data_IF_514708381623
#
_entry.id   IF_514708381623
#
_cell.length_a   1.000
_cell.length_b   1.000
_cell.length_c   1.000
_cell.angle_alpha   90.00
_cell.angle_beta   90.00
_cell.angle_gamma   90.00
#
_symmetry.space_group_name_H-M   'P 1'
#
loop_
_entity.id
_entity.type
_entity.pdbx_description
1 polymer ?
#
# COMPACT_ATOMS: atom_id res chain seq x y z
N UNK A 1 1.00 -13.70 9.89
CA UNK A 1 1.08 -13.01 9.29
C UNK A 1 1.06 -13.35 7.42
N UNK A 2 2.28 -13.49 7.28
CA UNK A 2 2.70 -13.82 6.21
C UNK A 2 2.47 -15.68 5.67
N UNK A 3 2.48 -16.42 6.64
CA UNK A 3 2.38 -18.00 6.44
C UNK A 3 0.64 -17.48 6.28
N UNK A 4 -0.49 -16.46 6.89
CA UNK A 4 -1.56 -16.89 6.35
C UNK A 4 -1.84 -16.20 4.95
N UNK A 5 -1.01 -15.28 4.22
CA UNK A 5 -1.23 -15.13 2.77
C UNK A 5 -0.46 -15.93 1.77
N UNK A 6 0.90 -16.74 2.28
CA UNK A 6 1.27 -18.26 1.64
C UNK A 6 0.24 -19.22 1.70
N UNK A 7 -0.70 -19.37 3.31
CA UNK A 7 -1.87 -20.50 2.73
C UNK A 7 -2.76 -19.75 1.86
N UNK A 8 -2.91 -18.59 1.64
CA UNK A 8 -4.17 -18.41 0.80
C UNK A 8 -3.96 -18.02 -0.12
N UNK A 9 -2.46 -18.15 -1.15
CA UNK A 9 -2.14 -17.92 -2.41
C UNK A 9 -2.33 -19.34 -2.60
N UNK A 10 -1.69 -20.58 -1.70
CA UNK A 10 -1.74 -21.98 -1.99
C UNK A 10 -3.40 -22.52 -2.21
N UNK A 11 -3.95 -22.53 -1.31
CA UNK A 11 -5.73 -22.43 -1.56
C UNK A 11 -6.02 -21.73 -2.83
N UNK A 12 -5.85 -20.77 -3.13
CA UNK A 12 -6.47 -20.13 -4.49
C UNK A 12 -5.93 -20.68 -5.82
N UNK A 13 -4.34 -21.03 -5.79
CA UNK A 13 -3.70 -21.99 -6.76
C UNK A 13 -4.39 -23.32 -7.10
N UNK A 14 -4.65 -24.20 -5.80
CA UNK A 14 -5.18 -25.53 -5.63
C UNK A 14 -6.57 -25.08 -6.06
N UNK A 15 -7.81 -24.51 -6.18
CA UNK A 15 -8.58 -24.23 -6.62
C UNK A 15 -8.66 -23.55 -8.22
N UNK A 16 -7.66 -23.37 -8.54
CA UNK A 16 -7.60 -22.86 -10.27
C UNK A 16 -7.72 -21.17 -10.48
N UNK A 17 -7.75 -20.39 -9.19
CA UNK A 17 -7.79 -19.20 -9.33
C UNK A 17 -6.01 -18.78 -9.41
N UNK A 18 -6.35 -17.55 -10.56
CA UNK A 18 -4.82 -16.44 -10.27
C UNK A 18 -4.81 -15.87 -9.55
N UNK A 19 -3.97 -15.49 -8.47
CA UNK A 19 -3.73 -14.24 -7.42
C UNK A 19 -3.40 -13.28 -8.00
N UNK A 20 -4.27 -12.16 -7.67
CA UNK A 20 -3.39 -10.62 -8.48
C UNK A 20 -3.56 -9.56 -7.19
N UNK A 21 -2.69 -9.77 -6.47
CA UNK A 21 -2.02 -8.72 -5.18
C UNK A 21 -1.57 -7.48 -5.66
N UNK A 22 -2.36 -6.44 -4.60
CA UNK A 22 -2.27 -5.63 -3.98
C UNK A 22 -1.64 -4.94 -3.02
N UNK A 23 -0.81 -4.13 -3.31
CA UNK A 23 0.62 -4.58 -1.82
C UNK A 23 0.09 -2.88 -0.31
N UNK A 24 -1.12 -2.10 -1.48
CA UNK A 24 -1.34 -1.26 -0.75
C UNK A 24 -2.81 -0.67 -0.46
N UNK A 25 -3.24 -1.12 0.26
CA UNK A 25 -5.04 -0.54 -0.19
C UNK A 25 -5.65 0.38 1.07
N UNK A 26 -5.04 1.18 1.11
CA UNK A 26 -5.08 2.64 1.89
C UNK A 26 -4.73 2.14 3.39
N UNK A 27 -4.51 1.15 3.65
CA UNK A 27 -3.79 0.83 5.12
C UNK A 27 -2.47 1.22 5.34
N UNK A 28 -1.64 2.21 5.42
CA UNK A 28 -0.51 2.70 5.91
C UNK A 28 -0.54 2.19 6.94
N UNK A 29 0.43 1.93 8.13
CA UNK A 29 1.00 1.93 9.60
C UNK A 29 0.91 3.10 10.10
N UNK A 30 -0.28 3.14 11.14
CA UNK A 30 -0.30 4.48 11.94
C UNK A 30 1.14 4.79 12.39
N UNK A 31 2.07 4.38 13.11
CA UNK A 31 3.75 4.57 13.06
C UNK A 31 4.08 5.16 12.30
N UNK A 32 4.19 5.12 10.70
CA UNK A 32 4.45 5.45 10.05
C UNK A 32 4.13 7.08 9.24
N UNK A 33 2.23 7.33 10.16
CA UNK A 33 1.94 8.30 9.56
C UNK A 33 2.60 9.47 10.98
N UNK A 34 2.60 8.90 12.20
CA UNK A 34 2.79 9.60 13.49
C UNK A 34 4.22 9.76 13.52
N UNK A 35 5.11 9.00 12.96
CA UNK A 35 6.60 9.61 12.52
C UNK A 35 7.50 10.85 12.15
N UNK A 36 6.73 10.37 10.92
CA UNK A 36 7.17 11.72 10.05
C UNK A 36 6.01 12.10 8.64
N UNK A 37 4.51 12.09 9.42
CA UNK A 37 3.24 12.25 8.43
C UNK A 37 3.10 11.36 6.99
N UNK A 38 3.75 10.16 7.10
CA UNK A 38 3.30 9.26 5.96
C UNK A 38 3.32 9.47 4.98
N UNK A 39 2.49 9.42 3.68
CA UNK A 39 3.04 9.15 2.27
C UNK A 39 3.50 11.18 2.43
N UNK A 40 3.27 12.17 2.83
CA UNK A 40 3.39 13.69 2.70
C UNK A 40 5.65 13.58 2.77
N UNK A 41 6.06 12.51 3.60
CA UNK A 41 7.77 12.00 3.44
C UNK A 41 7.85 11.90 2.28
N UNK A 42 9.15 11.76 1.91
CA UNK A 42 9.81 12.10 0.53
C UNK A 42 10.53 10.74 0.56
N UNK A 43 10.98 9.97 2.02
CA UNK A 43 11.84 9.09 2.59
C UNK A 43 10.83 7.70 2.08
N UNK A 44 9.24 8.37 2.60
CA UNK A 44 8.47 6.88 2.69
C UNK A 44 8.63 5.55 1.71
N UNK A 45 9.33 5.55 0.54
CA UNK A 45 9.57 4.97 -0.34
C UNK A 45 10.33 3.64 0.10
N UNK A 46 11.25 4.39 1.00
CA UNK A 46 12.32 3.52 1.88
C UNK A 46 11.31 1.83 2.72
N UNK A 47 10.62 2.84 3.52
CA UNK A 47 9.61 1.61 4.30
C UNK A 47 8.88 0.76 3.30
N UNK A 48 7.70 1.43 1.94
CA UNK A 48 7.46 0.68 1.35
C UNK A 48 8.46 -0.12 0.50
N UNK A 49 9.11 -0.01 0.14
CA UNK A 49 10.22 -0.57 -0.72
C UNK A 49 10.32 -2.48 0.35
N UNK A 50 10.87 -2.03 1.82
CA UNK A 50 10.91 -2.63 2.50
C UNK A 50 10.20 -3.90 2.87
N UNK A 51 8.69 -3.16 2.92
CA UNK A 51 7.69 -4.11 2.76
C UNK A 51 7.24 -5.11 1.20
N UNK A 52 7.33 -4.09 0.48
CA UNK A 52 7.65 -5.06 -0.93
C UNK A 52 8.29 -5.93 -1.09
N UNK A 53 9.82 -5.71 -0.79
CA UNK A 53 10.68 -6.72 -0.62
C UNK A 53 10.71 -8.03 -0.06
N UNK A 54 9.94 -7.79 1.04
CA UNK A 54 9.77 -8.60 2.35
C UNK A 54 8.60 -9.59 1.26
N UNK A 55 7.19 -9.15 1.18
CA UNK A 55 6.26 -10.09 0.77
C UNK A 55 6.63 -10.48 -0.41
N UNK A 56 7.17 -10.17 -1.36
CA UNK A 56 7.52 -10.25 -3.35
C UNK A 56 8.41 -11.04 -2.49
N UNK A 57 9.30 -11.45 -2.28
CA UNK A 57 9.99 -12.87 -2.18
C UNK A 57 9.56 -13.59 -1.31
N UNK A 58 8.78 -13.56 0.01
CA UNK A 58 7.96 -14.86 0.44
C UNK A 58 6.73 -15.28 -0.93
N UNK A 59 6.46 -14.68 -1.33
CA UNK A 59 5.33 -15.24 -2.55
C UNK A 59 4.88 -14.84 -3.64
N UNK A 60 6.00 -14.20 -4.40
CA UNK A 60 6.80 -13.93 -5.89
C UNK A 60 7.12 -15.63 -6.56
N UNK A 61 7.55 -16.35 -5.42
CA UNK A 61 7.28 -17.73 -6.55
C UNK A 61 6.41 -18.57 -7.43
N UNK A 62 5.02 -17.96 -6.92
CA UNK A 62 3.78 -17.86 -6.96
C UNK A 62 3.03 -17.31 -7.69
N UNK A 63 3.45 -16.12 -7.09
CA UNK A 63 2.07 -14.77 -7.41
C UNK A 63 3.15 -13.89 -8.55
N UNK A 64 2.36 -13.70 -9.69
CA UNK A 64 2.67 -13.35 -10.88
C UNK A 64 1.80 -11.74 -11.38
N UNK A 65 1.37 -11.79 -10.46
CA UNK A 65 0.28 -9.92 -11.21
C UNK A 65 0.10 -9.65 -9.97
N UNK A 66 0.67 -7.93 -9.95
CA UNK A 66 1.30 -6.98 -8.37
C UNK A 66 0.28 -5.99 -8.73
N UNK A 67 -0.06 -5.13 -7.83
CA UNK A 67 -0.36 -3.88 -8.09
C UNK A 67 0.41 -3.10 -6.91
N UNK A 68 1.07 -2.07 -7.22
CA UNK A 68 1.56 -1.61 -5.72
C UNK A 68 0.69 -1.05 -4.81
N UNK A 69 -0.26 -0.10 -5.42
CA UNK A 69 -1.42 0.50 -5.21
C UNK A 69 -2.31 0.73 -6.02
N UNK A 70 -3.65 0.22 -4.99
CA UNK A 70 -5.07 0.66 -5.29
C UNK A 70 -5.23 2.76 -5.36
N UNK A 71 -5.87 2.66 -6.50
CA UNK A 71 -6.12 4.00 -6.95
C UNK A 71 -5.62 5.29 -6.08
N UNK A 72 -4.07 4.91 -6.39
CA UNK A 72 -2.87 6.33 -5.54
C UNK A 72 -3.75 7.69 -5.67
N UNK A 73 -4.69 7.99 -6.76
CA UNK A 73 -4.99 9.48 -6.88
C UNK A 73 -5.99 9.64 -5.64
N UNK A 74 -7.02 8.53 -5.18
CA UNK A 74 -7.94 8.85 -4.07
C UNK A 74 -7.19 9.05 -2.87
N UNK A 75 -6.03 7.94 -2.59
CA UNK A 75 -4.95 7.75 -1.43
C UNK A 75 -4.35 9.59 -1.24
N UNK A 76 -4.20 10.21 -2.41
CA UNK A 76 -3.56 11.42 -2.49
C UNK A 76 -4.65 12.33 -2.18
N UNK A 77 -6.20 12.55 -2.54
CA UNK A 77 -6.96 14.01 -2.58
C UNK A 77 -7.56 13.62 -1.78
N UNK A 78 -8.44 12.22 -1.61
CA UNK A 78 -8.99 12.36 0.01
C UNK A 78 -8.50 12.05 0.91
N UNK A 79 -7.28 11.69 0.94
CA UNK A 79 -6.36 11.81 2.83
C UNK A 79 -6.04 12.53 2.70
N UNK A 80 -5.38 13.37 1.67
CA UNK A 80 -4.53 15.07 2.09
C UNK A 80 -5.32 15.91 1.51
N UNK A 81 -6.62 16.38 1.00
CA UNK A 81 -7.10 17.34 0.12
C UNK A 81 -8.49 17.26 0.90
N UNK A 82 -9.14 16.53 0.62
CA UNK A 82 -10.75 16.90 1.14
C UNK A 82 -11.27 16.19 2.31
N UNK A 83 -10.01 15.19 3.09
CA UNK A 83 -9.90 14.96 4.36
C UNK A 83 -10.83 13.31 4.36
N UNK A 84 -11.72 13.05 3.03
CA UNK A 84 -12.81 11.94 3.05
C UNK A 84 -12.23 10.54 4.16
N UNK A 85 -11.28 10.52 3.36
CA UNK A 85 -10.33 9.05 4.23
C UNK A 85 -9.18 9.13 4.68
N UNK A 86 -8.93 8.61 5.59
CA UNK A 86 -7.64 8.02 6.24
C UNK A 86 -6.48 9.16 5.53
N UNK A 87 -5.47 9.84 5.87
CA UNK A 87 -5.33 10.21 7.19
C UNK A 87 -6.35 11.32 7.59
N UNK A 88 -7.44 11.83 6.72
CA UNK A 88 -8.39 12.63 6.86
C UNK A 88 -7.68 14.56 6.65
N UNK A 89 -6.66 14.18 6.44
CA UNK A 89 -6.07 15.73 6.53
C UNK A 89 -6.82 16.79 5.49
N UNK A 90 -6.89 17.86 5.77
CA UNK A 90 -7.16 19.08 4.63
C UNK A 90 -6.46 19.95 4.66
N UNK A 91 -4.91 19.54 3.85
CA UNK A 91 -3.91 20.28 3.68
C UNK A 91 -4.32 21.33 2.56
N UNK A 92 -4.97 21.02 1.68
CA UNK A 92 -4.90 22.21 0.50
C UNK A 92 -4.25 20.59 -0.71
N UNK A 93 -4.11 21.76 -1.75
CA UNK A 93 -3.71 20.82 -3.34
C UNK A 93 -2.55 20.73 -3.07
N UNK A 94 -1.80 21.30 -2.67
CA UNK A 94 -0.02 21.37 -2.74
C UNK A 94 0.31 19.62 -1.87
N UNK A 95 -0.22 19.08 -0.84
CA UNK A 95 -0.38 18.60 0.19
C UNK A 95 -0.77 17.10 -0.55
N UNK A 96 -1.82 16.96 -1.48
CA UNK A 96 -2.21 15.74 -2.31
C UNK A 96 -1.05 15.70 -3.47
N UNK A 97 -0.64 16.71 -4.18
CA UNK A 97 0.56 16.98 -4.96
C UNK A 97 1.55 15.65 -4.48
N UNK A 98 2.02 16.55 -3.34
CA UNK A 98 3.03 16.26 -2.72
C UNK A 98 3.50 14.72 -2.46
N UNK A 99 2.09 13.59 -1.84
CA UNK A 99 1.92 12.80 -1.70
C UNK A 99 2.15 11.88 -3.10
N UNK A 100 1.84 12.82 -4.28
CA UNK A 100 1.49 11.76 -5.47
C UNK A 100 2.93 11.66 -6.46
N UNK A 101 4.11 12.39 -5.63
CA UNK A 101 5.77 12.00 -5.90
C UNK A 101 6.27 11.02 -6.29
#
# INVERSE_FOLDING_TARGET
>A
GLDFYSQLVDALLAAGITPFVTLNHFDLPQRLQDEGGGWLRREIWRDFQAYTDTVTRALGDRVKHWATFNEPWELAWQGYHTGEDAPGLRLGVDAALTVSH
#
